data_IF_558945736386
#
_entry.id   IF_558945736386
#
_cell.length_a   1.000
_cell.length_b   1.000
_cell.length_c   1.000
_cell.angle_alpha   90.00
_cell.angle_beta   90.00
_cell.angle_gamma   90.00
#
_symmetry.space_group_name_H-M   'P 1'
#
loop_
_entity.id
_entity.type
_entity.pdbx_description
1 polymer ?
#
# COMPACT_ATOMS: atom_id res chain seq x y z
N UNK A 1 48.94 8.88 -6.46
CA UNK A 1 47.54 8.75 -6.66
C UNK A 1 46.94 7.84 -7.98
N UNK A 2 46.47 7.33 -8.05
CA UNK A 2 45.75 6.40 -8.84
C UNK A 2 44.75 7.90 -9.17
N UNK A 3 44.77 8.20 -10.20
CA UNK A 3 43.41 8.55 -11.20
C UNK A 3 42.30 8.23 -11.01
N UNK A 4 41.76 8.12 -10.28
CA UNK A 4 39.90 7.53 -10.40
C UNK A 4 39.78 7.95 -11.68
N UNK A 5 39.98 6.91 -12.77
CA UNK A 5 38.64 7.07 -14.33
C UNK A 5 37.22 7.11 -13.55
N UNK A 6 36.61 8.34 -13.97
CA UNK A 6 35.49 8.52 -13.82
C UNK A 6 34.48 7.28 -14.94
N UNK A 7 33.86 6.18 -14.68
CA UNK A 7 33.37 5.56 -15.59
C UNK A 7 32.19 6.47 -15.78
N UNK A 8 32.01 6.27 -17.12
CA UNK A 8 30.46 7.34 -17.66
C UNK A 8 29.50 6.14 -17.17
N UNK A 9 28.25 6.50 -16.48
CA UNK A 9 27.19 6.17 -15.93
C UNK A 9 25.90 6.17 -17.18
N UNK A 10 25.22 5.42 -17.27
CA UNK A 10 23.91 5.69 -18.15
C UNK A 10 23.09 6.75 -16.63
N UNK A 11 22.78 7.86 -17.43
CA UNK A 11 22.05 8.94 -16.84
C UNK A 11 20.57 8.86 -16.81
N UNK A 12 19.41 9.11 -16.41
CA UNK A 12 18.08 9.36 -16.01
C UNK A 12 17.84 9.64 -17.79
N UNK A 13 16.97 9.07 -18.40
CA UNK A 13 16.43 9.00 -19.63
C UNK A 13 15.04 9.43 -19.41
N UNK A 14 14.30 10.05 -20.38
CA UNK A 14 12.96 10.08 -20.27
C UNK A 14 11.66 9.22 -20.01
N UNK A 15 12.33 7.95 -20.75
CA UNK A 15 11.62 6.54 -20.52
C UNK A 15 11.97 5.95 -19.10
N UNK A 16 13.05 6.79 -18.43
CA UNK A 16 12.93 6.08 -16.65
C UNK A 16 12.11 6.98 -15.97
N UNK A 17 12.03 8.26 -16.42
CA UNK A 17 10.86 9.05 -16.00
C UNK A 17 9.36 8.29 -16.43
N UNK A 18 9.28 8.17 -17.26
CA UNK A 18 7.71 7.78 -17.42
C UNK A 18 7.60 6.21 -16.81
N UNK A 19 8.41 5.25 -16.68
CA UNK A 19 8.21 4.05 -15.86
C UNK A 19 7.69 4.62 -14.39
N UNK A 20 8.79 5.36 -13.71
CA UNK A 20 8.15 5.95 -12.49
C UNK A 20 7.29 6.20 -12.42
N UNK A 21 6.67 7.53 -13.53
CA UNK A 21 5.14 8.30 -13.44
C UNK A 21 4.48 7.12 -13.58
N UNK A 22 4.59 6.18 -14.47
CA UNK A 22 3.54 4.97 -14.10
C UNK A 22 3.35 4.31 -13.50
N UNK A 23 4.43 3.80 -12.37
CA UNK A 23 4.45 3.53 -11.38
C UNK A 23 3.26 4.13 -10.10
N UNK A 24 3.89 5.25 -10.15
CA UNK A 24 3.61 6.32 -8.93
C UNK A 24 1.98 6.55 -9.16
N UNK A 25 1.28 6.48 -10.40
CA UNK A 25 0.08 6.98 -10.97
C UNK A 25 -1.03 5.62 -10.82
N UNK A 26 0.01 4.86 -11.19
CA UNK A 26 -0.92 3.01 -10.31
C UNK A 26 -0.61 2.97 -9.05
N UNK A 27 -0.01 3.23 -8.10
CA UNK A 27 -0.16 3.04 -6.63
C UNK A 27 -1.15 4.39 -6.16
N UNK A 28 -0.85 5.27 -6.67
CA UNK A 28 -1.61 7.12 -6.63
C UNK A 28 -3.48 6.24 -6.50
N UNK A 29 -3.68 5.78 -7.71
CA UNK A 29 -5.09 5.59 -8.26
C UNK A 29 -5.55 4.05 -8.07
N UNK A 30 -4.97 3.14 -8.18
CA UNK A 30 -5.79 1.50 -7.52
C UNK A 30 -5.07 1.32 -6.17
N UNK A 31 -4.14 1.58 -5.71
CA UNK A 31 -4.02 1.53 -4.27
C UNK A 31 -4.57 2.21 -3.31
N UNK A 32 -4.23 3.64 -3.53
CA UNK A 32 -5.15 4.60 -3.01
C UNK A 32 -6.22 4.77 -2.42
N UNK A 33 -6.90 4.53 -3.85
CA UNK A 33 -8.58 4.48 -3.74
C UNK A 33 -8.93 3.33 -3.07
N UNK A 34 -8.49 2.16 -3.14
CA UNK A 34 -9.01 0.40 -2.55
C UNK A 34 -8.79 0.82 -1.10
N UNK A 35 -7.55 0.63 -0.70
CA UNK A 35 -6.96 0.75 0.54
C UNK A 35 -7.18 1.81 1.39
N UNK A 36 -6.93 3.32 1.00
CA UNK A 36 -6.80 4.29 1.71
C UNK A 36 -8.72 5.12 1.69
N UNK A 37 -9.56 5.22 0.47
CA UNK A 37 -10.39 5.89 0.44
C UNK A 37 -12.14 4.66 0.75
N UNK A 38 -11.66 3.22 0.86
CA UNK A 38 -12.59 2.53 0.75
C UNK A 38 -13.60 2.59 2.30
N UNK A 39 -12.98 3.49 3.47
CA UNK A 39 -13.93 3.51 4.27
C UNK A 39 -15.12 4.58 3.94
N UNK A 40 -15.10 5.26 3.31
CA UNK A 40 -15.67 6.24 2.50
C UNK A 40 -17.27 5.99 2.39
N UNK A 41 -17.10 4.61 2.19
CA UNK A 41 -18.20 3.70 1.40
C UNK A 41 -19.07 3.09 2.07
N UNK A 42 -18.31 2.53 3.29
CA UNK A 42 -19.02 1.58 4.21
C UNK A 42 -20.04 1.30 4.59
N UNK A 43 -20.63 2.79 4.85
CA UNK A 43 -21.45 3.35 5.92
C UNK A 43 -23.41 3.31 5.10
N UNK A 44 -22.81 4.30 3.72
CA UNK A 44 -24.11 4.32 2.95
C UNK A 44 -24.52 3.25 2.05
N UNK A 45 -22.97 2.23 1.83
CA UNK A 45 -23.23 0.82 1.39
C UNK A 45 -24.26 -0.27 2.28
N UNK A 46 -23.90 -0.05 3.48
CA UNK A 46 -24.65 -0.71 4.40
C UNK A 46 -25.99 -0.14 4.72
N UNK A 47 -26.05 0.75 4.73
CA UNK A 47 -27.40 1.77 4.97
C UNK A 47 -28.48 1.36 3.69
N UNK A 48 -27.59 1.23 2.02
CA UNK A 48 -28.82 0.90 0.99
C UNK A 48 -29.54 -0.71 0.92
N UNK A 49 -28.37 -1.46 1.39
CA UNK A 49 -28.26 -2.56 1.35
C UNK A 49 -29.27 -3.53 2.78
N UNK A 50 -29.17 -2.90 4.07
CA UNK A 50 -29.53 -3.14 5.29
C UNK A 50 -29.22 -4.20 5.82
N UNK A 51 -27.41 -4.35 5.69
CA UNK A 51 -26.76 -4.80 6.57
C UNK A 51 -25.69 -4.06 6.96
N UNK A 52 -25.45 -4.75 8.11
CA UNK A 52 -24.04 -3.95 9.17
C UNK A 52 -22.68 -4.01 8.26
N UNK A 53 -22.12 -2.82 8.90
CA UNK A 53 -20.63 -2.36 8.08
C UNK A 53 -19.80 -3.34 7.99
N UNK A 54 -19.63 -4.18 8.87
CA UNK A 54 -18.74 -5.28 8.94
C UNK A 54 -19.26 -6.08 7.91
N UNK A 55 -20.64 -6.60 6.93
CA UNK A 55 -20.61 -7.28 6.08
C UNK A 55 -20.42 -6.24 4.65
N UNK A 56 -20.13 -5.18 4.83
CA UNK A 56 -19.47 -4.41 3.63
C UNK A 56 -18.03 -4.51 3.77
N UNK A 57 -17.08 -4.45 5.03
CA UNK A 57 -15.82 -4.07 5.13
C UNK A 57 -15.08 -5.89 4.52
N UNK A 58 -16.17 -7.09 4.39
CA UNK A 58 -15.81 -8.11 4.21
C UNK A 58 -14.99 -8.23 3.16
N UNK A 59 -15.63 -7.23 2.31
CA UNK A 59 -14.84 -7.34 0.49
C UNK A 59 -13.08 -6.78 0.78
N UNK A 60 -12.66 -6.00 1.69
CA UNK A 60 -11.11 -5.92 2.04
C UNK A 60 -10.47 -6.81 2.28
N UNK A 61 -11.42 -7.87 3.18
CA UNK A 61 -11.05 -9.43 3.59
C UNK A 61 -10.61 -10.37 1.97
N UNK A 62 -11.75 -9.90 1.84
CA UNK A 62 -10.97 -10.76 -0.27
C UNK A 62 -10.42 -10.23 -0.82
N UNK A 63 -10.23 -9.01 -0.85
CA UNK A 63 -9.00 -8.50 -1.61
C UNK A 63 -7.90 -8.99 -0.92
N UNK A 64 -7.73 -8.52 0.55
CA UNK A 64 -6.43 -9.33 0.69
C UNK A 64 -6.33 -10.85 0.86
N UNK A 65 -7.37 -12.04 0.43
CA UNK A 65 -7.64 -13.35 0.13
C UNK A 65 -6.71 -13.37 -1.29
N UNK A 66 -7.39 -12.73 -1.99
CA UNK A 66 -7.09 -12.46 -3.60
C UNK A 66 -5.51 -11.96 -3.98
N UNK A 67 -5.10 -11.15 -3.01
CA UNK A 67 -3.74 -10.59 -2.82
C UNK A 67 -2.41 -11.90 -2.91
N UNK A 68 -3.21 -12.26 -1.56
CA UNK A 68 -2.19 -13.82 -0.82
C UNK A 68 -2.29 -15.26 -2.06
N UNK A 69 -3.54 -15.28 -2.87
CA UNK A 69 -3.69 -16.46 -3.72
C UNK A 69 -3.16 -15.99 -5.34
N UNK A 70 -2.81 -14.60 -5.60
CA UNK A 70 -2.58 -14.27 -6.96
C UNK A 70 -0.84 -13.62 -6.66
N UNK A 71 -0.40 -13.49 -5.80
CA UNK A 71 1.15 -13.33 -5.77
C UNK A 71 1.87 -14.17 -6.21
N UNK A 72 1.68 -15.69 -5.87
CA UNK A 72 2.80 -16.46 -6.69
C UNK A 72 2.49 -16.67 -8.17
N UNK A 73 1.44 -16.94 -8.80
CA UNK A 73 0.84 -17.11 -9.61
C UNK A 73 1.04 -15.80 -10.29
N UNK A 74 1.08 -14.68 -10.16
CA UNK A 74 1.23 -13.44 -10.74
C UNK A 74 2.53 -13.27 -11.04
N UNK A 75 4.05 -13.47 -10.62
CA UNK A 75 4.82 -13.79 -10.05
C UNK A 75 5.37 -14.73 -11.55
N UNK A 76 5.05 -15.51 -11.54
CA UNK A 76 4.94 -16.42 -12.88
C UNK A 76 4.71 -16.54 -13.49
N UNK A 77 3.44 -15.90 -13.87
CA UNK A 77 3.23 -15.35 -15.32
C UNK A 77 3.73 -13.99 -15.91
N UNK A 78 4.26 -13.29 -15.32
CA UNK A 78 4.84 -12.06 -15.30
C UNK A 78 6.26 -12.43 -15.81
N UNK A 79 7.05 -13.75 -15.43
CA UNK A 79 7.93 -14.41 -16.61
C UNK A 79 7.91 -15.03 -17.41
N UNK A 80 6.62 -15.71 -17.52
CA UNK A 80 6.16 -16.49 -18.62
C UNK A 80 5.82 -15.89 -19.71
N UNK A 81 4.84 -14.81 -19.56
CA UNK A 81 4.35 -14.12 -20.42
C UNK A 81 4.98 -12.75 -20.68
N UNK A 82 4.59 -12.07 -21.66
CA UNK A 82 4.77 -10.47 -21.99
C UNK A 82 4.35 -9.30 -20.52
N UNK A 83 5.20 -9.31 -20.36
CA UNK A 83 4.92 -8.06 -18.97
C UNK A 83 4.06 -7.20 -19.10
N UNK A 84 3.96 -6.73 -20.02
CA UNK A 84 2.68 -5.40 -20.39
C UNK A 84 1.32 -6.03 -20.74
N UNK A 85 1.10 -7.03 -21.22
CA UNK A 85 -0.01 -8.24 -21.20
C UNK A 85 -0.42 -8.55 -19.93
N UNK A 86 0.51 -8.79 -19.12
CA UNK A 86 -0.05 -9.54 -17.62
C UNK A 86 -0.22 -8.60 -17.02
N UNK A 87 0.43 -6.88 -17.12
CA UNK A 87 0.46 -6.01 -15.89
C UNK A 87 -0.94 -5.58 -16.46
N UNK A 88 -1.26 -4.95 -18.01
CA UNK A 88 -2.47 -4.75 -18.58
C UNK A 88 -3.85 -6.04 -18.14
N UNK A 89 -3.35 -6.94 -18.18
CA UNK A 89 -4.99 -7.41 -17.77
C UNK A 89 -5.18 -7.83 -16.12
N UNK A 90 -4.11 -7.54 -15.63
CA UNK A 90 -4.24 -7.25 -14.65
C UNK A 90 -4.66 -5.94 -13.65
N UNK A 91 -4.27 -5.03 -14.11
CA UNK A 91 -5.34 -3.48 -13.89
C UNK A 91 -6.93 -3.58 -14.80
N UNK A 92 -7.08 -4.13 -15.67
CA UNK A 92 -8.26 -4.84 -15.59
C UNK A 92 -9.33 -5.59 -14.76
N UNK A 93 -8.77 -6.56 -13.99
CA UNK A 93 -8.94 -7.80 -12.99
C UNK A 93 -9.36 -6.40 -11.78
N UNK A 94 -8.24 -4.94 -11.91
CA UNK A 94 -9.28 -4.30 -10.73
C UNK A 94 -10.32 -3.42 -10.86
N UNK A 95 -9.87 -2.76 -11.82
CA UNK A 95 -11.06 -1.75 -12.58
C UNK A 95 -12.61 -2.65 -12.70
N UNK A 96 -12.49 -2.98 -13.66
CA UNK A 96 -13.80 -3.65 -13.75
C UNK A 96 -14.73 -4.42 -12.77
N UNK A 97 -14.04 -4.67 -11.96
CA UNK A 97 -15.16 -5.54 -10.26
C UNK A 97 -15.35 -3.84 -10.26
N UNK A 98 -14.47 -3.10 -10.05
CA UNK A 98 -14.47 -2.33 -8.92
C UNK A 98 -16.09 -1.23 -9.45
N UNK A 99 -15.67 -1.13 -10.44
CA UNK A 99 -17.12 -0.30 -11.22
C UNK A 99 -18.16 -0.80 -11.09
N UNK A 100 -18.12 -2.40 -10.71
CA UNK A 100 -19.28 -3.06 -10.28
C UNK A 100 -19.93 -2.74 -8.96
N UNK A 101 -19.12 -2.01 -7.87
CA UNK A 101 -19.92 -1.49 -6.68
C UNK A 101 -20.76 -0.55 -6.56
N UNK A 102 -20.90 0.33 -8.07
CA UNK A 102 -21.80 1.18 -8.24
C UNK A 102 -23.05 0.43 -8.35
N UNK A 103 -22.99 -0.85 -8.63
CA UNK A 103 -24.45 -1.25 -9.87
C UNK A 103 -24.69 -2.81 -9.13
N UNK A 104 -23.93 -3.23 -8.24
CA UNK A 104 -24.08 -4.80 -7.56
C UNK A 104 -25.70 -5.01 -7.25
N UNK A 105 -26.31 -5.94 -7.16
CA UNK A 105 -27.59 -6.21 -6.89
C UNK A 105 -27.78 -6.44 -5.24
N UNK A 106 -26.65 -7.23 -4.53
CA UNK A 106 -26.55 -7.81 -3.50
C UNK A 106 -25.09 -7.50 -2.88
N UNK A 107 -25.41 -8.12 -1.44
CA UNK A 107 -23.30 -7.74 -0.80
C UNK A 107 -22.27 -8.49 -1.13
N UNK A 108 -22.79 -10.25 -1.32
CA UNK A 108 -21.96 -10.83 -1.72
C UNK A 108 -21.48 -10.84 -3.34
N UNK A 109 -21.76 -9.83 -3.68
CA UNK A 109 -21.21 -9.57 -5.10
C UNK A 109 -20.05 -8.65 -5.10
N UNK A 110 -20.06 -8.11 -3.60
CA UNK A 110 -18.98 -7.10 -3.48
C UNK A 110 -17.45 -8.14 -2.70
N UNK A 111 -18.06 -9.36 -2.01
CA UNK A 111 -16.85 -10.03 -1.75
C UNK A 111 -16.20 -10.74 -3.16
N UNK A 112 -16.80 -11.33 -3.94
CA UNK A 112 -16.48 -12.17 -5.45
C UNK A 112 -15.58 -11.07 -6.21
N UNK A 113 -16.44 -9.72 -6.23
CA UNK A 113 -15.31 -8.79 -6.80
C UNK A 113 -13.92 -8.13 -5.95
N UNK A 114 -14.48 -8.05 -4.84
CA UNK A 114 -12.75 -7.98 -3.78
C UNK A 114 -12.13 -9.01 -4.23
N UNK A 115 -11.76 -10.37 -4.34
CA UNK A 115 -11.28 -11.58 -4.06
C UNK A 115 -10.63 -11.34 -5.83
N UNK A 116 -11.24 -10.89 -6.90
CA UNK A 116 -10.54 -10.49 -8.10
C UNK A 116 -10.21 -9.19 -8.24
N UNK A 117 -10.16 -8.18 -7.69
CA UNK A 117 -9.52 -7.27 -7.37
C UNK A 117 -8.32 -7.41 -6.62
N UNK A 118 -8.12 -8.03 -6.03
CA UNK A 118 -6.84 -8.62 -5.28
C UNK A 118 -6.22 -9.35 -5.50
N UNK A 119 -6.43 -10.34 -6.57
CA UNK A 119 -5.82 -10.74 -7.72
C UNK A 119 -5.34 -9.87 -8.59
N UNK A 120 -5.16 -8.92 -9.12
CA UNK A 120 -5.13 -8.16 -9.72
C UNK A 120 -4.40 -7.38 -8.98
N UNK A 121 -4.41 -6.39 -8.22
CA UNK A 121 -3.84 -6.00 -7.05
C UNK A 121 -2.51 -6.48 -6.63
N UNK A 122 -2.38 -7.88 -6.70
CA UNK A 122 -1.06 -9.06 -6.70
C UNK A 122 -0.13 -8.63 -7.33
N UNK A 123 -0.67 -8.30 -8.28
CA UNK A 123 0.15 -8.11 -9.97
C UNK A 123 0.57 -6.41 -9.83
N UNK A 124 -0.22 -5.63 -9.94
CA UNK A 124 -0.30 -4.38 -9.99
C UNK A 124 0.62 -3.51 -8.98
N UNK A 125 0.17 -3.77 -7.81
CA UNK A 125 0.99 -3.22 -6.69
C UNK A 125 2.69 -3.96 -6.16
N UNK A 126 2.77 -4.83 -6.28
CA UNK A 126 4.17 -5.73 -6.16
C UNK A 126 4.79 -6.28 -7.29
N UNK A 127 4.11 -7.13 -7.89
CA UNK A 127 5.25 -7.59 -9.19
C UNK A 127 5.63 -6.79 -9.95
N UNK A 128 4.55 -6.23 -10.69
CA UNK A 128 5.08 -4.97 -11.02
C UNK A 128 5.73 -3.90 -10.68
N UNK A 129 5.41 -3.17 -9.57
CA UNK A 129 6.46 -2.02 -9.32
C UNK A 129 7.53 -2.33 -8.90
N UNK A 130 7.96 -3.56 -8.27
CA UNK A 130 9.08 -3.68 -7.74
C UNK A 130 9.79 -4.64 -8.44
N UNK A 131 9.00 -5.14 -9.36
CA UNK A 131 9.89 -6.21 -10.44
C UNK A 131 10.16 -5.33 -11.67
N UNK A 132 9.59 -4.68 -12.20
CA UNK A 132 10.38 -3.49 -13.20
C UNK A 132 10.91 -2.78 -12.67
N UNK A 133 11.03 -1.84 -11.54
CA UNK A 133 11.40 -1.01 -10.61
C UNK A 133 12.97 -1.91 -10.78
N UNK A 134 13.47 -2.83 -10.26
CA UNK A 134 14.86 -3.50 -10.17
C UNK A 134 15.27 -3.47 -11.06
N UNK A 135 14.45 -3.65 -12.12
CA UNK A 135 15.43 -4.19 -13.54
C UNK A 135 15.82 -2.68 -14.34
N UNK A 136 14.56 -1.89 -13.92
CA UNK A 136 15.13 0.01 -14.44
C UNK A 136 16.40 0.60 -13.63
N UNK A 137 16.17 0.36 -12.57
CA UNK A 137 17.29 1.25 -11.80
C UNK A 137 17.94 0.14 -11.08
N UNK A 138 19.51 0.27 -11.71
CA UNK A 138 20.74 -0.31 -10.99
C UNK A 138 21.18 0.27 -9.76
N UNK A 139 21.46 1.66 -9.92
CA UNK A 139 21.35 2.17 -8.60
C UNK A 139 20.46 3.18 -8.15
N UNK A 140 20.26 3.53 -6.53
CA UNK A 140 19.40 4.23 -5.97
C UNK A 140 17.58 3.67 -6.33
N UNK A 141 17.22 2.39 -6.65
CA UNK A 141 16.34 1.10 -6.70
C UNK A 141 15.50 1.58 -5.28
N UNK A 142 16.40 1.48 -4.40
CA UNK A 142 15.64 1.70 -3.11
C UNK A 142 14.52 3.06 -2.99
N UNK A 143 15.53 4.25 -3.07
CA UNK A 143 14.52 5.45 -2.77
C UNK A 143 13.87 5.69 -3.91
N UNK A 144 13.90 5.11 -5.16
CA UNK A 144 12.64 5.00 -6.21
C UNK A 144 12.16 4.39 -5.56
N UNK A 145 11.37 3.20 -5.74
CA UNK A 145 10.95 2.35 -4.78
C UNK A 145 10.24 2.99 -3.77
N UNK A 146 10.47 3.66 -2.98
CA UNK A 146 10.15 4.47 -1.68
C UNK A 146 9.59 5.41 -2.23
N UNK A 147 9.76 6.35 -2.87
CA UNK A 147 9.00 7.47 -3.57
C UNK A 147 7.98 6.78 -4.30
N UNK A 148 7.65 5.60 -5.06
CA UNK A 148 6.91 5.16 -5.77
C UNK A 148 5.57 4.58 -4.71
N UNK A 149 5.80 3.73 -3.75
CA UNK A 149 5.25 3.34 -2.62
C UNK A 149 4.82 4.69 -1.63
N UNK A 150 5.42 5.96 -1.68
CA UNK A 150 4.94 6.79 -0.92
C UNK A 150 3.74 7.72 -1.99
N UNK A 151 3.41 7.25 -2.77
CA UNK A 151 2.14 7.78 -3.77
C UNK A 151 0.70 6.91 -3.23
N UNK A 152 0.70 6.06 -2.36
CA UNK A 152 -0.40 5.47 -1.48
C UNK A 152 -0.62 6.54 -0.52
N UNK A 153 0.08 6.84 0.32
CA UNK A 153 -0.74 8.23 1.14
C UNK A 153 -0.51 9.56 0.16
N UNK A 154 -0.33 9.73 -0.53
CA UNK A 154 -0.35 11.08 -1.67
C UNK A 154 -2.02 10.83 -2.36
N UNK A 155 -2.32 9.86 -2.62
CA UNK A 155 -3.40 9.15 -3.00
C UNK A 155 -4.29 9.16 -1.96
N UNK A 156 -4.17 8.69 -1.14
CA UNK A 156 -5.34 8.45 0.50
C UNK A 156 -5.37 9.89 0.68
N UNK A 157 -4.68 11.15 0.89
CA UNK A 157 -4.88 12.32 0.99
C UNK A 157 -5.81 12.60 0.13
N UNK A 158 -5.78 12.91 -0.97
CA UNK A 158 -6.40 13.00 -2.15
C UNK A 158 -7.68 12.45 -2.84
N UNK A 159 -8.18 11.11 -2.28
CA UNK A 159 -9.18 10.50 -2.92
C UNK A 159 -10.45 10.41 -1.96
N UNK A 160 -9.36 10.69 -0.72
CA UNK A 160 -10.82 10.93 0.79
C UNK A 160 -11.29 12.45 0.57
N UNK A 161 -10.59 13.03 0.07
CA UNK A 161 -11.08 14.68 0.20
C UNK A 161 -12.15 15.04 -0.98
N UNK A 162 -11.55 14.36 -2.28
CA UNK A 162 -12.74 14.21 -3.25
C UNK A 162 -14.01 13.40 -2.60
N UNK A 163 -13.87 12.51 -2.22
CA UNK A 163 -14.10 11.21 -1.99
C UNK A 163 -15.68 11.72 -1.05
N UNK A 164 -15.46 12.86 -0.31
CA UNK A 164 -15.75 13.15 0.90
C UNK A 164 -16.93 14.54 0.02
N UNK A 165 -16.22 15.24 -0.65
CA UNK A 165 -16.82 16.46 -1.40
C UNK A 165 -17.96 15.55 -2.19
N UNK A 166 -18.11 14.73 -3.17
CA UNK A 166 -18.42 13.66 -3.78
C UNK A 166 -20.21 13.00 -3.28
N UNK A 167 -19.59 12.73 -2.00
CA UNK A 167 -20.49 11.55 -1.09
C UNK A 167 -21.44 12.47 -0.55
N UNK A 168 -21.00 13.67 -0.44
CA UNK A 168 -21.84 14.87 0.15
C UNK A 168 -21.99 14.40 2.16
N UNK A 169 -22.94 15.51 2.46
CA UNK A 169 -23.61 15.84 3.83
C UNK A 169 -24.69 14.24 4.02
N UNK A 170 -25.58 14.02 2.73
CA UNK A 170 -26.08 13.01 2.94
C UNK A 170 -25.92 11.46 2.74
N UNK A 171 -24.35 11.03 2.41
CA UNK A 171 -23.97 10.02 2.25
C UNK A 171 -24.14 9.80 0.85
N UNK A 172 -25.14 10.33 -0.29
CA UNK A 172 -25.99 10.05 -1.01
C UNK A 172 -25.19 9.79 -2.45
N UNK A 173 -24.11 10.04 -2.75
CA UNK A 173 -23.64 10.29 -3.68
C UNK A 173 -22.38 8.91 -3.74
N UNK A 174 -22.63 7.75 -3.49
CA UNK A 174 -21.71 6.56 -3.33
C UNK A 174 -21.99 5.79 -4.65
N UNK A 175 -22.83 6.20 -5.18
CA UNK A 175 -22.20 5.24 -6.78
C UNK A 175 -21.55 5.88 -7.77
N UNK A 176 -22.09 7.91 -7.81
CA UNK A 176 -21.19 8.45 -8.48
C UNK A 176 -19.99 8.24 -7.77
N UNK A 177 -19.37 7.94 -6.53
CA UNK A 177 -18.17 7.56 -6.25
C UNK A 177 -17.45 6.55 -6.51
N UNK A 178 -18.02 5.43 -6.61
CA UNK A 178 -17.51 4.36 -7.29
C UNK A 178 -16.94 4.46 -8.99
N UNK A 179 -18.25 5.22 -9.56
CA UNK A 179 -17.60 5.42 -10.97
C UNK A 179 -16.91 6.22 -11.33
N UNK A 180 -16.83 7.64 -10.35
CA UNK A 180 -15.68 8.40 -10.87
C UNK A 180 -14.21 7.69 -10.39
N UNK A 181 -14.36 6.95 -9.06
CA UNK A 181 -12.98 6.71 -8.89
C UNK A 181 -12.19 5.22 -9.99
N UNK A 182 -13.83 4.57 -10.12
CA UNK A 182 -13.49 3.68 -11.23
C UNK A 182 -12.98 4.02 -13.05
N UNK A 183 -13.18 5.04 -12.98
CA UNK A 183 -12.68 5.80 -14.20
C UNK A 183 -11.25 6.56 -13.76
N UNK A 184 -11.31 7.03 -12.69
CA UNK A 184 -9.80 7.84 -12.49
C UNK A 184 -8.50 6.60 -12.05
N UNK A 185 -9.30 4.91 -11.80
CA UNK A 185 -8.40 4.06 -11.92
C UNK A 185 -7.99 3.36 -13.29
N UNK A 186 -9.33 3.61 -14.20
CA UNK A 186 -9.13 3.20 -15.80
C UNK A 186 -8.15 3.94 -16.24
N UNK A 187 -7.99 5.61 -15.88
CA UNK A 187 -7.48 6.84 -16.63
C UNK A 187 -5.75 6.58 -16.14
N UNK A 188 -5.59 6.32 -14.97
CA UNK A 188 -4.88 6.36 -14.26
C UNK A 188 -3.73 5.20 -14.71
N UNK A 189 -4.18 4.37 -14.49
CA UNK A 189 -3.43 2.89 -14.54
C UNK A 189 -3.34 2.16 -16.13
N UNK A 190 -4.52 2.06 -16.73
CA UNK A 190 -4.34 1.23 -18.03
C UNK A 190 -3.34 2.00 -19.03
N UNK A 191 -3.82 3.07 -19.33
CA UNK A 191 -3.39 3.72 -20.63
C UNK A 191 -1.90 3.74 -20.52
N UNK A 192 -1.27 3.84 -19.79
CA UNK A 192 0.01 4.58 -19.23
C UNK A 192 0.85 2.79 -19.00
N UNK A 193 0.22 1.84 -18.35
CA UNK A 193 0.81 1.03 -18.39
C UNK A 193 1.06 -0.08 -19.95
N UNK A 194 -0.38 0.36 -20.34
CA UNK A 194 -0.02 -0.48 -22.41
C UNK A 194 0.78 0.50 -22.84
N UNK A 195 0.86 1.86 -22.41
CA UNK A 195 2.00 3.03 -23.54
C UNK A 195 3.80 2.18 -22.53
N UNK A 196 3.68 2.44 -21.81
CA UNK A 196 5.20 2.75 -20.94
C UNK A 196 5.77 1.72 -20.59
N UNK A 197 4.70 0.56 -20.42
CA UNK A 197 5.26 -1.05 -19.45
C UNK A 197 6.04 -1.09 -20.44
N UNK A 198 7.53 -1.66 -19.74
CA UNK A 198 8.38 -2.77 -20.82
C UNK A 198 8.98 -3.23 -19.30
N UNK A 199 9.42 -4.95 -19.52
CA UNK A 199 10.38 -5.28 -18.89
C UNK A 199 11.44 -5.10 -18.82
N UNK A 200 12.34 -4.49 -19.40
CA UNK A 200 13.96 -4.36 -19.20
C UNK A 200 14.06 -2.74 -20.16
N UNK A 201 15.41 -2.23 -19.65
CA UNK A 201 15.76 -0.94 -20.28
C UNK A 201 15.84 -0.90 -21.32
N UNK A 202 16.48 -2.11 -21.75
CA UNK A 202 17.35 -3.01 -23.29
C UNK A 202 16.02 -3.33 -24.59
N UNK A 203 15.23 -3.17 -23.91
CA UNK A 203 14.06 -3.61 -24.85
C UNK A 203 13.64 -2.14 -25.60
N UNK A 204 13.95 -1.36 -25.27
CA UNK A 204 13.97 0.28 -25.40
C UNK A 204 15.07 1.03 -25.77
N UNK A 205 15.95 0.23 -26.10
CA UNK A 205 17.66 0.86 -26.40
C UNK A 205 18.15 1.32 -25.48
N UNK A 206 17.74 1.54 -24.00
CA UNK A 206 18.89 2.16 -23.13
C UNK A 206 18.84 1.15 -21.80
N UNK A 207 19.92 1.54 -21.11
CA UNK A 207 20.38 0.66 -20.63
C UNK A 207 19.72 0.82 -19.22
N UNK A 208 20.00 0.00 -18.04
CA UNK A 208 19.25 0.39 -16.38
C UNK A 208 19.96 1.74 -15.80
N UNK A 209 19.43 2.63 -15.23
CA UNK A 209 20.06 4.30 -14.22
C UNK A 209 21.10 3.48 -13.90
N UNK A 210 22.36 3.90 -13.90
CA UNK A 210 23.29 4.18 -13.06
C UNK A 210 24.04 2.76 -13.84
N UNK A 211 23.76 2.26 -14.78
CA UNK A 211 25.07 1.30 -14.90
C UNK A 211 25.91 1.62 -15.54
N UNK A 212 27.31 0.99 -15.78
CA UNK A 212 28.36 1.46 -16.65
C UNK A 212 27.97 1.51 -18.18
N UNK A 213 28.40 2.72 -18.84
CA UNK A 213 28.17 2.40 -20.14
C UNK A 213 29.41 1.49 -21.05
N UNK A 214 30.33 1.50 -20.19
CA UNK A 214 31.17 0.73 -21.59
C UNK A 214 31.11 -0.88 -20.14
N UNK A 215 31.38 -1.53 -21.60
CA UNK A 215 30.94 -2.93 -21.62
C UNK A 215 32.17 -3.83 -20.34
N UNK A 216 33.25 -3.65 -20.20
CA UNK A 216 34.32 -4.24 -19.40
C UNK A 216 33.64 -3.80 -17.90
N UNK A 217 33.41 -2.39 -17.53
CA UNK A 217 33.23 -1.92 -16.23
C UNK A 217 31.78 -2.74 -16.21
N UNK A 218 30.93 -3.14 -16.83
CA UNK A 218 29.31 -3.53 -16.88
C UNK A 218 29.68 -4.68 -16.31
N UNK A 219 30.68 -5.52 -16.93
CA UNK A 219 30.63 -6.91 -16.95
C UNK A 219 31.48 -7.19 -15.24
N UNK A 220 32.52 -5.98 -14.92
CA UNK A 220 33.41 -6.33 -13.70
C UNK A 220 32.16 -5.68 -12.83
N UNK A 221 31.08 -4.80 -12.72
CA UNK A 221 30.73 -4.08 -12.08
C UNK A 221 29.25 -5.72 -11.76
N UNK A 222 28.43 -6.35 -12.20
CA UNK A 222 28.09 -7.71 -12.31
C UNK A 222 28.77 -9.00 -12.06
N UNK A 223 29.70 -9.19 -12.72
CA UNK A 223 30.49 -10.01 -11.66
C UNK A 223 30.79 -9.97 -10.46
N UNK A 224 31.37 -8.47 -9.59
CA UNK A 224 31.07 -8.44 -8.36
C UNK A 224 29.32 -8.48 -7.56
N UNK A 225 28.77 -8.19 -8.28
CA UNK A 225 27.39 -8.31 -7.74
C UNK A 225 26.73 -9.53 -7.48
N UNK A 226 27.19 -10.51 -8.44
CA UNK A 226 27.15 -11.67 -8.30
C UNK A 226 27.55 -12.41 -7.18
N UNK A 227 29.31 -12.46 -7.14
CA UNK A 227 29.85 -12.88 -6.38
C UNK A 227 29.59 -12.14 -4.63
N UNK A 228 29.40 -10.65 -4.53
CA UNK A 228 28.29 -10.02 -3.02
C UNK A 228 27.05 -11.58 -2.64
N UNK A 229 26.44 -11.48 -3.80
CA UNK A 229 24.98 -12.42 -3.87
C UNK A 229 25.15 -14.05 -3.66
N UNK A 230 26.42 -14.17 -3.95
CA UNK A 230 26.67 -15.32 -3.79
C UNK A 230 27.00 -15.62 -2.47
N UNK A 231 28.03 -14.73 -1.99
CA UNK A 231 28.18 -14.39 -0.48
C UNK A 231 27.58 -14.43 0.78
N UNK A 232 26.43 -13.74 -0.03
CA UNK A 232 25.05 -13.26 0.96
C UNK A 232 24.34 -14.81 0.84
N UNK A 233 24.20 -15.07 0.01
CA UNK A 233 23.31 -16.65 -0.20
C UNK A 233 24.42 -17.66 0.98
N UNK A 234 25.69 -17.55 0.98
CA UNK A 234 26.02 -18.58 1.93
C UNK A 234 25.76 -18.00 3.22
N UNK A 235 25.86 -16.69 3.83
CA UNK A 235 25.34 -15.93 4.88
C UNK A 235 23.91 -15.74 5.42
N UNK A 236 23.31 -16.88 5.90
CA UNK A 236 22.14 -17.04 6.35
C UNK A 236 21.25 -18.38 6.29
N UNK A 237 20.51 -18.50 6.98
CA UNK A 237 19.30 -19.52 6.97
C UNK A 237 18.73 -20.32 5.73
N UNK A 238 18.87 -21.55 5.49
CA UNK A 238 17.30 -22.24 4.30
C UNK A 238 15.94 -21.80 5.28
N UNK A 239 15.61 -21.43 4.09
CA UNK A 239 13.70 -21.81 4.09
C UNK A 239 13.34 -22.37 5.62
N UNK A 240 14.27 -23.72 5.17
CA UNK A 240 13.43 -24.71 5.61
C UNK A 240 13.32 -24.97 7.41
N UNK A 241 15.14 -24.45 7.50
CA UNK A 241 15.50 -24.24 8.96
C UNK A 241 14.33 -23.21 9.49
N UNK A 242 14.37 -21.94 8.85
CA UNK A 242 13.70 -20.90 10.00
C UNK A 242 12.46 -21.32 10.25
N UNK A 243 11.61 -22.84 9.93
CA UNK A 243 10.57 -22.90 9.86
C UNK A 243 9.99 -23.79 11.36
N UNK A 244 11.54 -23.95 11.96
CA UNK A 244 12.21 -25.21 13.46
C UNK A 244 12.25 -24.23 14.37
N UNK A 245 12.46 -22.67 14.26
CA UNK A 245 12.87 -21.51 15.25
C UNK A 245 11.62 -20.74 15.48
N UNK A 246 11.38 -20.63 17.01
CA UNK A 246 10.10 -19.81 17.68
C UNK A 246 9.54 -18.86 17.39
N UNK A 247 11.60 -18.20 17.09
CA UNK A 247 10.99 -16.10 16.73
C UNK A 247 10.68 -16.39 15.04
N UNK A 248 10.78 -17.11 14.73
CA UNK A 248 10.08 -17.07 12.93
C UNK A 248 8.39 -16.83 12.95
N UNK A 249 7.72 -17.83 14.07
CA UNK A 249 6.78 -17.77 14.20
C UNK A 249 5.89 -16.60 14.62
N UNK A 250 7.07 -16.11 15.90
CA UNK A 250 6.35 -14.93 16.43
C UNK A 250 6.66 -13.82 15.73
N UNK A 251 7.56 -13.44 14.82
CA UNK A 251 7.84 -12.33 14.29
C UNK A 251 6.81 -12.20 13.16
N UNK A 252 6.59 -13.58 12.30
CA UNK A 252 4.77 -13.45 11.68
C UNK A 252 3.81 -13.19 12.03
N UNK A 253 3.72 -14.04 13.39
CA UNK A 253 2.19 -13.42 13.91
C UNK A 253 2.65 -11.88 14.55
N UNK A 254 3.54 -11.47 14.95
CA UNK A 254 3.35 -9.84 15.31
C UNK A 254 3.38 -9.08 14.17
N UNK A 255 4.11 -9.06 13.27
CA UNK A 255 4.20 -8.66 11.84
C UNK A 255 2.54 -8.78 11.33
N UNK A 256 1.75 -9.57 11.12
CA UNK A 256 0.27 -9.75 10.84
C UNK A 256 -0.64 -9.14 11.81
N UNK A 257 -0.53 -9.19 13.09
CA UNK A 257 -0.98 -8.27 13.92
C UNK A 257 -0.79 -6.58 13.99
N UNK A 258 0.28 -6.59 13.49
CA UNK A 258 0.53 -5.17 13.08
C UNK A 258 -0.24 -4.44 11.72
N UNK A 259 -0.15 -5.74 10.80
CA UNK A 259 -1.04 -5.23 9.70
C UNK A 259 -2.78 -5.30 9.71
N UNK A 260 -3.26 -5.96 11.15
CA UNK A 260 -4.56 -5.61 11.21
C UNK A 260 -5.08 -4.35 11.76
N UNK A 261 -3.52 -4.13 12.94
CA UNK A 261 -3.76 -2.56 13.56
C UNK A 261 -4.26 -1.21 11.95
N UNK A 262 -3.37 -1.76 11.35
CA UNK A 262 -3.13 -0.78 9.87
C UNK A 262 -4.50 -0.90 9.11
N UNK A 263 -5.21 -2.05 9.42
CA UNK A 263 -6.71 -2.11 8.56
C UNK A 263 -7.71 -0.97 8.96
N UNK A 264 -7.17 -0.74 10.32
CA UNK A 264 -8.28 -0.03 11.36
C UNK A 264 -8.78 1.40 10.61
N UNK A 265 -7.10 1.80 9.98
CA UNK A 265 -7.32 3.33 9.14
C UNK A 265 -8.85 3.21 8.21
N UNK A 266 -9.02 2.13 7.58
CA UNK A 266 -10.36 1.74 6.66
C UNK A 266 -12.00 2.25 7.55
N UNK A 267 -11.92 2.22 8.67
CA UNK A 267 -13.14 3.17 9.52
C UNK A 267 -13.00 4.44 10.04
N UNK A 268 -11.88 4.82 9.87
CA UNK A 268 -11.90 6.22 9.81
C UNK A 268 -13.16 7.21 9.61
N UNK A 269 -13.10 7.20 8.30
CA UNK A 269 -14.35 7.90 7.21
C UNK A 269 -15.57 7.44 8.63
N UNK A 270 -15.65 6.31 8.26
CA UNK A 270 -17.06 5.79 9.20
C UNK A 270 -16.92 6.01 10.47
N UNK A 271 -15.95 6.21 11.03
CA UNK A 271 -16.07 6.72 12.63
C UNK A 271 -16.62 8.19 13.12
N UNK A 272 -16.33 9.02 12.12
CA UNK A 272 -16.32 10.33 11.60
C UNK A 272 -17.79 10.61 11.37
N UNK A 273 -18.37 9.54 10.35
CA UNK A 273 -19.33 9.75 10.03
C UNK A 273 -20.56 9.41 10.92
N UNK A 274 -20.01 8.64 11.78
CA UNK A 274 -20.86 7.76 13.35
C UNK A 274 -21.13 8.72 14.07
N UNK A 275 -20.15 9.51 14.89
CA UNK A 275 -19.70 10.90 15.18
C UNK A 275 -20.77 11.98 15.05
N UNK A 276 -20.60 12.30 13.36
CA UNK A 276 -21.57 12.86 12.94
C UNK A 276 -23.11 12.62 13.19
N UNK A 277 -23.54 11.11 12.90
CA UNK A 277 -25.26 11.04 13.31
C UNK A 277 -25.48 11.12 14.43
N UNK A 278 -24.27 10.53 15.10
CA UNK A 278 -25.24 10.57 16.78
C UNK A 278 -25.06 11.77 17.78
N UNK A 279 -24.42 13.16 17.16
CA UNK A 279 -24.70 14.40 17.09
C UNK A 279 -23.37 14.79 18.41
N UNK A 280 -22.69 13.99 18.95
CA UNK A 280 -21.70 14.15 19.70
C UNK A 280 -21.21 15.57 19.80
N UNK A 281 -21.44 16.88 18.83
CA UNK A 281 -21.05 17.63 18.53
C UNK A 281 -22.42 18.58 18.37
N UNK A 282 -23.39 18.02 19.06
CA UNK A 282 -24.76 18.96 18.72
C UNK A 282 -25.23 19.24 17.27
N UNK A 283 -26.71 19.84 17.14
CA UNK A 283 -27.39 19.66 15.81
C UNK A 283 -27.13 20.43 14.83
N UNK A 284 -26.02 21.21 14.54
CA UNK A 284 -25.49 22.46 13.58
C UNK A 284 -24.05 21.71 13.18
N UNK A 285 -23.27 21.33 14.20
CA UNK A 285 -21.55 20.79 13.81
C UNK A 285 -21.76 19.39 12.71
N UNK A 286 -23.08 18.53 12.83
CA UNK A 286 -23.49 17.57 12.54
C UNK A 286 -23.05 17.21 11.05
N UNK A 287 -23.59 18.69 10.10
CA UNK A 287 -23.76 18.55 8.61
C UNK A 287 -22.21 18.35 8.44
N UNK A 288 -21.36 19.60 8.92
CA UNK A 288 -20.12 20.15 8.59
C UNK A 288 -18.80 18.90 9.48
N UNK A 289 -19.19 17.93 9.78
CA UNK A 289 -18.39 17.36 10.59
C UNK A 289 -18.71 15.48 9.12
N UNK A 290 -19.85 15.90 8.79
CA UNK A 290 -20.21 14.23 7.54
C UNK A 290 -19.61 15.09 6.46
N UNK A 291 -19.50 16.32 6.20
CA UNK A 291 -18.81 16.82 5.52
C UNK A 291 -17.02 16.82 5.29
N UNK A 292 -16.64 16.38 6.56
CA UNK A 292 -15.22 16.10 6.91
C UNK A 292 -14.90 14.64 7.14
N UNK A 293 -15.82 13.50 6.70
CA UNK A 293 -15.75 12.09 6.91
C UNK A 293 -14.85 11.74 6.08
N UNK A 294 -14.32 12.37 4.92
CA UNK A 294 -12.75 11.67 4.62
C UNK A 294 -11.34 12.13 5.29
N UNK A 295 -12.01 13.41 6.28
CA UNK A 295 -10.25 14.22 6.53
C UNK A 295 -9.69 13.79 7.48
N UNK A 296 -10.29 13.09 8.67
CA UNK A 296 -9.10 11.90 9.28
C UNK A 296 -8.72 10.72 8.47
N UNK A 297 -9.05 10.58 7.33
CA UNK A 297 -8.07 9.11 6.64
C UNK A 297 -7.12 10.04 6.02
N UNK A 298 -7.18 10.88 5.42
CA UNK A 298 -6.19 11.76 4.50
C UNK A 298 -5.48 12.17 5.67
N UNK A 299 -5.36 12.58 6.68
CA UNK A 299 -4.53 12.81 7.61
C UNK A 299 -3.73 11.88 7.64
N UNK A 300 -4.39 10.50 8.38
CA UNK A 300 -3.47 9.28 8.52
C UNK A 300 -3.04 8.83 6.94
N UNK A 301 -3.42 8.83 6.23
CA UNK A 301 -2.08 8.75 4.57
C UNK A 301 -1.48 10.06 4.50
N UNK A 302 -1.77 11.08 4.68
CA UNK A 302 -0.43 12.07 4.92
C UNK A 302 0.70 12.01 6.02
N UNK A 303 0.39 10.86 7.12
CA UNK A 303 1.31 10.27 8.03
C UNK A 303 2.02 9.04 7.44
N UNK A 304 1.21 8.29 7.01
CA UNK A 304 1.93 7.59 6.32
C UNK A 304 2.53 7.57 5.31
N UNK A 305 2.31 8.37 4.25
CA UNK A 305 3.11 8.78 3.22
C UNK A 305 4.33 9.68 3.27
N UNK A 306 3.93 10.49 4.27
CA UNK A 306 5.64 11.04 4.93
C UNK A 306 6.32 10.20 6.09
N UNK A 307 5.37 9.70 6.42
CA UNK A 307 6.31 8.54 7.72
C UNK A 307 7.17 7.39 6.92
N UNK A 308 6.58 7.05 5.99
CA UNK A 308 7.63 6.41 5.08
C UNK A 308 8.65 6.99 4.54
N UNK A 309 8.86 7.78 4.04
CA UNK A 309 10.34 8.73 4.19
C UNK A 309 10.71 9.15 5.80
N UNK A 310 10.35 9.39 6.33
CA UNK A 310 10.56 9.78 7.55
C UNK A 310 11.37 8.60 8.24
N UNK A 311 10.67 7.48 8.23
CA UNK A 311 10.96 6.13 9.15
C UNK A 311 12.42 5.76 8.31
N UNK A 312 11.96 5.48 6.88
CA UNK A 312 13.40 5.05 6.32
C UNK A 312 14.37 5.74 6.26
N UNK A 313 14.38 7.13 6.52
CA UNK A 313 15.18 7.78 6.93
C UNK A 313 16.47 7.01 8.56
N UNK A 314 15.20 7.31 9.48
CA UNK A 314 15.83 6.46 10.60
C UNK A 314 16.13 5.15 10.52
N UNK A 315 15.62 4.98 9.79
CA UNK A 315 15.80 3.36 9.86
C UNK A 315 16.85 2.77 9.25
N UNK A 316 18.10 3.57 8.02
CA UNK A 316 19.46 3.62 7.99
C UNK A 316 20.32 3.59 9.00
N UNK A 317 19.91 4.54 9.82
CA UNK A 317 21.01 4.89 11.04
C UNK A 317 20.42 3.68 12.13
N UNK A 318 19.41 3.18 12.82
CA UNK A 318 18.83 2.94 13.80
C UNK A 318 17.48 1.98 13.49
N UNK A 319 17.03 0.64 13.18
CA UNK A 319 15.95 0.04 13.01
C UNK A 319 15.10 0.11 14.28
N UNK A 320 15.77 0.12 15.65
CA UNK A 320 14.86 0.08 17.04
C UNK A 320 14.93 1.65 16.86
N UNK A 321 15.19 3.05 16.21
CA UNK A 321 14.60 4.24 17.13
C UNK A 321 13.07 4.21 16.06
N UNK A 322 13.37 4.06 14.88
CA UNK A 322 12.73 3.81 13.65
C UNK A 322 11.21 3.43 14.34
N UNK A 323 11.20 2.27 14.75
CA UNK A 323 9.92 0.76 15.24
C UNK A 323 9.63 2.22 16.30
N UNK A 324 10.12 2.79 17.72
CA UNK A 324 9.76 3.07 18.87
C UNK A 324 9.08 4.40 18.24
N UNK A 325 10.14 5.34 17.55
CA UNK A 325 9.13 6.62 17.00
C UNK A 325 7.85 6.03 16.03
N UNK A 326 8.06 5.10 15.40
CA UNK A 326 6.83 4.58 14.42
C UNK A 326 5.04 3.94 15.38
N UNK A 327 5.92 3.25 16.55
CA UNK A 327 4.45 2.59 17.25
C UNK A 327 4.36 3.77 18.15
N UNK A 328 4.82 4.15 19.32
CA UNK A 328 5.00 5.68 20.02
C UNK A 328 3.82 6.40 19.30
N UNK A 329 4.41 6.68 17.91
CA UNK A 329 3.40 7.72 17.36
C UNK A 329 2.23 7.21 16.90
N UNK A 330 1.84 5.94 16.71
CA UNK A 330 0.76 5.47 16.48
C UNK A 330 -0.17 5.30 17.91
N UNK A 331 0.29 4.55 19.16
CA UNK A 331 -0.52 4.91 19.94
C UNK A 331 -0.36 6.24 20.49
N UNK A 332 0.29 7.08 20.33
CA UNK A 332 -0.03 8.90 20.74
C UNK A 332 -1.61 9.18 19.71
N UNK A 333 -1.23 8.62 18.40
CA UNK A 333 -2.33 8.97 17.48
C UNK A 333 -3.53 8.74 17.87
N UNK A 334 -3.74 7.38 18.03
CA UNK A 334 -5.09 6.63 18.37
C UNK A 334 -5.34 7.33 19.64
N UNK A 335 -4.51 7.19 20.90
CA UNK A 335 -5.17 8.19 22.09
C UNK A 335 -5.41 9.91 21.71
N UNK A 336 -5.26 10.40 21.23
CA UNK A 336 -5.40 11.97 20.67
C UNK A 336 -7.08 11.30 20.09
N UNK A 337 -6.93 10.90 18.90
CA UNK A 337 -8.30 10.36 18.11
C UNK A 337 -9.69 9.82 19.08
N UNK A 338 -9.36 9.47 20.30
CA UNK A 338 -10.48 8.93 21.26
C UNK A 338 -10.65 9.88 22.36
N UNK A 339 -9.44 10.78 22.99
CA UNK A 339 -10.00 11.60 23.93
C UNK A 339 -10.35 12.82 23.84
N UNK A 340 -9.68 13.07 22.77
CA UNK A 340 -9.31 14.96 22.66
C UNK A 340 -11.60 15.23 22.51
N UNK A 341 -12.27 14.15 21.40
CA UNK A 341 -13.45 14.45 20.99
C UNK A 341 -14.17 14.77 22.22
N UNK A 342 -14.27 13.92 23.21
CA UNK A 342 -14.79 13.29 24.33
C UNK A 342 -14.54 15.00 25.79
N UNK A 343 -13.47 15.13 25.59
CA UNK A 343 -12.79 15.85 26.31
C UNK A 343 -13.38 17.45 26.39
N UNK A 344 -12.76 17.55 24.68
CA UNK A 344 -12.86 19.02 24.14
C UNK A 344 -14.13 19.35 23.09
N UNK A 345 -14.97 18.25 22.93
CA UNK A 345 -16.52 18.30 22.15
C UNK A 345 -15.84 18.79 20.68
N UNK A 346 -16.31 20.04 20.40
CA UNK A 346 -15.95 20.61 18.87
C UNK A 346 -14.81 21.16 19.04
N UNK A 347 -14.14 21.58 19.92
CA UNK A 347 -12.69 22.01 19.92
C UNK A 347 -11.47 20.74 20.07
N UNK A 348 -12.24 19.67 19.76
CA UNK A 348 -11.60 18.34 19.87
C UNK A 348 -11.48 17.58 18.06
N UNK A 349 -12.30 18.51 17.50
CA UNK A 349 -11.72 18.11 16.10
C UNK A 349 -10.69 18.05 14.97
N UNK A 350 -9.94 18.79 15.56
CA UNK A 350 -8.73 19.59 14.99
C UNK A 350 -7.66 18.27 15.57
N UNK A 351 -7.81 18.62 17.12
CA UNK A 351 -6.65 17.09 17.72
C UNK A 351 -6.98 15.92 17.01
N UNK A 352 -7.98 15.82 16.85
CA UNK A 352 -8.50 14.09 16.77
C UNK A 352 -7.55 13.94 15.22
N UNK A 353 -7.94 15.03 14.11
CA UNK A 353 -7.20 14.54 12.77
C UNK A 353 -6.43 14.72 12.64
N UNK A 354 -5.30 16.04 13.77
CA UNK A 354 -3.38 15.33 14.15
C UNK A 354 -3.04 14.20 14.66
N UNK A 355 -3.92 13.55 15.33
CA UNK A 355 -3.94 12.40 15.75
C UNK A 355 -4.00 11.03 14.25
N UNK A 356 -4.92 11.25 13.64
CA UNK A 356 -4.76 10.25 12.59
C UNK A 356 -2.96 10.92 11.77
N UNK A 357 -2.55 11.81 11.80
CA UNK A 357 -1.51 11.84 11.07
C UNK A 357 -0.21 10.77 11.82
N UNK A 358 -0.30 10.95 12.83
CA UNK A 358 0.26 10.46 14.04
C UNK A 358 0.43 8.81 13.96
N UNK A 359 -1.02 8.39 14.14
CA UNK A 359 -1.56 7.09 13.06
C UNK A 359 -0.23 6.63 12.41
N UNK A 360 -0.65 7.04 10.87
CA UNK A 360 0.24 7.42 10.11
C UNK A 360 1.34 6.87 9.32
N UNK A 361 2.25 7.34 11.05
CA UNK A 361 3.67 6.89 11.38
C UNK A 361 3.63 5.01 11.93
N UNK A 362 3.19 4.55 12.45
CA UNK A 362 2.93 3.36 12.62
C UNK A 362 1.91 2.65 11.23
N UNK A 363 1.44 2.90 11.02
CA UNK A 363 1.28 2.21 9.27
C UNK A 363 2.50 2.40 8.65
N UNK A 364 3.16 3.22 8.44
CA UNK A 364 4.44 3.43 7.46
C UNK A 364 5.48 2.35 8.03
N UNK A 365 6.07 2.43 9.04
CA UNK A 365 6.73 1.70 10.25
C UNK A 365 5.85 0.09 9.96
N UNK A 366 4.94 -0.17 9.88
CA UNK A 366 4.68 -2.26 9.74
C UNK A 366 4.53 -2.32 8.49
N UNK A 367 4.61 -1.14 7.27
CA UNK A 367 4.62 -1.31 6.09
C UNK A 367 5.68 -1.48 5.82
N UNK A 368 6.74 -0.73 5.73
CA UNK A 368 8.32 -0.77 5.28
C UNK A 368 9.26 -1.73 5.89
N UNK A 369 8.65 -1.61 7.16
CA UNK A 369 10.27 -2.70 7.81
C UNK A 369 10.03 -4.23 7.73
N UNK A 370 9.22 -4.48 7.20
CA UNK A 370 9.37 -6.48 6.98
C UNK A 370 10.13 -6.91 5.99
N UNK A 371 10.70 -6.23 5.28
CA UNK A 371 11.55 -7.08 4.53
C UNK A 371 13.16 -6.51 5.28
N UNK A 372 13.33 -5.33 6.06
CA UNK A 372 14.54 -5.53 6.44
C UNK A 372 14.73 -6.42 7.67
N UNK A 373 13.57 -6.56 8.85
CA UNK A 373 13.69 -7.30 9.72
C UNK A 373 14.02 -8.95 9.60
N UNK A 374 13.67 -9.23 8.04
CA UNK A 374 13.94 -10.42 7.56
C UNK A 374 15.46 -11.01 7.17
N UNK A 375 15.74 -9.41 6.60
CA UNK A 375 17.12 -9.69 6.18
C UNK A 375 18.38 -9.58 7.02
N UNK A 376 17.70 -8.98 7.90
CA UNK A 376 18.44 -8.89 9.59
C UNK A 376 18.59 -10.03 10.33
N UNK A 377 17.78 -10.76 10.82
CA UNK A 377 17.27 -11.91 11.37
C UNK A 377 17.60 -12.95 10.50
N UNK A 378 17.38 -13.64 9.45
CA UNK A 378 17.24 -14.82 9.05
C UNK A 378 18.79 -14.74 7.88
N UNK A 379 18.91 -13.58 7.26
CA UNK A 379 20.17 -13.47 6.47
C UNK A 379 19.62 -13.19 4.72
N UNK A 380 20.48 -13.30 3.65
CA UNK A 380 20.61 -13.53 2.46
C UNK A 380 19.87 -14.73 1.90
N UNK A 381 20.67 -15.81 2.30
CA UNK A 381 20.85 -17.00 1.46
C UNK A 381 19.06 -17.27 0.79
N UNK A 382 18.12 -17.57 1.74
CA UNK A 382 16.63 -17.82 0.76
C UNK A 382 15.83 -17.05 1.36
N UNK A 383 16.02 -15.59 1.54
CA UNK A 383 15.42 -14.07 1.61
C UNK A 383 14.52 -14.32 0.78
N UNK A 384 14.21 -14.87 -0.51
CA UNK A 384 13.23 -14.37 -1.02
C UNK A 384 11.47 -15.37 -0.81
N UNK A 385 12.26 -16.62 -0.50
CA UNK A 385 11.25 -17.43 -0.01
C UNK A 385 10.71 -16.94 1.19
N UNK A 386 11.46 -16.70 2.30
CA UNK A 386 11.29 -16.17 4.05
C UNK A 386 10.22 -15.23 3.71
N UNK A 387 10.57 -13.68 3.09
CA UNK A 387 9.75 -13.05 2.55
C UNK A 387 8.42 -12.94 2.38
N UNK A 388 8.54 -14.14 1.41
CA UNK A 388 7.17 -14.51 0.66
C UNK A 388 6.41 -15.16 1.46
N UNK A 389 6.68 -15.80 2.32
CA UNK A 389 5.89 -16.57 3.54
C UNK A 389 5.26 -15.78 4.91
N UNK A 390 6.49 -14.78 5.05
CA UNK A 390 6.18 -13.79 5.76
C UNK A 390 4.93 -12.84 4.94
N UNK A 391 4.85 -12.03 4.11
CA UNK A 391 4.28 -11.21 3.46
C UNK A 391 2.83 -11.97 3.34
N UNK A 392 2.88 -13.09 2.68
CA UNK A 392 1.55 -14.20 2.76
C UNK A 392 0.58 -14.34 3.72
N UNK A 393 1.62 -14.70 5.59
CA UNK A 393 0.75 -14.58 6.31
C UNK A 393 0.29 -13.44 7.02
N UNK A 394 1.30 -12.19 6.82
CA UNK A 394 1.27 -10.71 6.77
C UNK A 394 -0.35 -10.09 6.39
N UNK A 395 -0.61 -10.72 5.31
CA UNK A 395 -1.63 -10.63 4.28
C UNK A 395 -2.89 -11.13 5.07
N UNK A 396 -2.80 -12.53 5.03
CA UNK A 396 -3.48 -13.49 5.53
C UNK A 396 -4.12 -13.14 6.92
N UNK A 397 -3.65 -11.83 7.99
CA UNK A 397 -3.59 -12.15 9.05
C UNK A 397 -4.47 -10.50 9.10
N UNK A 398 -3.94 -10.40 7.96
CA UNK A 398 -4.77 -8.68 8.05
C UNK A 398 -6.12 -8.26 7.48
N UNK A 399 -6.58 -9.05 6.59
CA UNK A 399 -7.55 -9.83 5.86
C UNK A 399 -8.70 -9.52 6.83
N UNK A 400 -8.81 -10.18 8.13
CA UNK A 400 -9.60 -10.77 9.19
C UNK A 400 -9.68 -8.95 10.31
N UNK A 401 -8.25 -8.45 9.12
CA UNK A 401 -8.51 -6.64 10.13
C UNK A 401 -9.64 -6.12 10.13
N UNK A 402 -10.10 -5.06 9.26
CA UNK A 402 -10.91 -4.86 8.48
C UNK A 402 -12.60 -5.26 8.76
N UNK A 403 -12.49 -5.95 8.88
CA UNK A 403 -13.83 -6.76 9.49
C UNK A 403 -14.48 -7.35 10.77
N UNK A 404 -12.70 -7.48 11.21
CA UNK A 404 -13.08 -7.74 13.00
C UNK A 404 -12.87 -6.22 13.63
N UNK A 405 -12.13 -5.38 13.19
CA UNK A 405 -12.89 -4.07 13.81
C UNK A 405 -13.97 -3.31 13.82
N UNK A 406 -14.88 -3.49 11.90
CA UNK A 406 -16.12 -3.80 12.12
C UNK A 406 -17.25 -4.26 13.30
N UNK A 407 -16.75 -5.29 13.22
CA UNK A 407 -17.52 -6.03 14.45
C UNK A 407 -17.24 -5.61 15.61
N UNK A 408 -16.02 -5.14 16.34
CA UNK A 408 -15.96 -4.39 17.16
C UNK A 408 -16.61 -3.19 17.66
N UNK A 409 -17.21 -1.90 16.26
CA UNK A 409 -17.52 -1.11 16.16
C UNK A 409 -19.23 -1.74 16.25
N UNK A 410 -19.71 -2.24 16.13
CA UNK A 410 -21.13 -2.83 15.96
C UNK A 410 -22.25 -3.23 17.70
#
# INVERSE_FOLDING_TARGET
>A
MAEKVKIARQGMTWRHIAIVVTMCLSIFTAVGIIFTAAGLCYRPVAQHFGVPVSQVSLYITFVYLGQMAGGVPGGLLFDKFNAKTVCCVAAILVVVPYIGFAFYPAIWCYWVAGFIIGLGLAVVEFTMTAGILSRWFHTNYGTVTGIVFAFTGVGGVVWNLIGQIVLGPQLAGWHELYIIFSICMLVGTLPFIAIFVKRTPEECGTLPFGMPIDKEAMENELAAEEAIAKGEAEEGFKAKEVLKFPFFWTLLLGAGLLNTITTMSQLFATYVQFLGHEGWYGAEPLVALLLLSGTLEAFASAGQGGGKVLIGFIESHSLYAAQIIGYCGGVIGLLMMWWFPQILGEGGIWPMFFGGLFYGLAYACSTAMLPFLVRQVFGGRDFDKIYSWMISVFNGIGALGATGWALVAE
#
